data_IF_651699390409
#
_entry.id   IF_651699390409
#
_cell.length_a   1.000
_cell.length_b   1.000
_cell.length_c   1.000
_cell.angle_alpha   90.00
_cell.angle_beta   90.00
_cell.angle_gamma   90.00
#
_symmetry.space_group_name_H-M   'P 1'
#
loop_
_entity.id
_entity.type
_entity.pdbx_description
1 polymer ?
#
# COMPACT_ATOMS: atom_id res chain seq x y z
N UNK A 1 25.14 -25.21 -25.34
CA UNK A 1 24.97 -24.07 -24.60
C UNK A 1 23.60 -23.85 -24.33
N UNK A 2 23.06 -23.75 -22.68
CA UNK A 2 21.74 -23.87 -22.40
C UNK A 2 21.22 -22.46 -22.36
N UNK A 3 20.24 -21.93 -22.71
CA UNK A 3 19.69 -20.36 -22.62
C UNK A 3 18.75 -20.70 -21.24
N UNK A 4 18.98 -19.52 -20.64
CA UNK A 4 18.46 -19.75 -19.16
C UNK A 4 17.52 -18.61 -19.27
N UNK A 5 16.29 -18.60 -18.84
CA UNK A 5 15.13 -17.56 -18.87
C UNK A 5 14.68 -17.54 -17.11
N UNK A 6 14.71 -16.32 -16.34
CA UNK A 6 14.21 -16.12 -14.89
C UNK A 6 12.71 -15.76 -15.42
N UNK A 7 11.86 -15.23 -14.40
CA UNK A 7 10.80 -14.95 -14.01
C UNK A 7 10.77 -13.48 -13.76
N UNK A 8 9.91 -12.29 -13.63
CA UNK A 8 10.16 -11.20 -13.03
C UNK A 8 10.31 -11.55 -12.02
N UNK A 9 10.43 -10.93 -10.85
CA UNK A 9 11.21 -10.68 -9.61
C UNK A 9 9.90 -9.77 -9.09
N UNK A 10 9.49 -10.86 -8.13
CA UNK A 10 7.96 -10.09 -6.74
C UNK A 10 8.87 -9.40 -6.01
N UNK A 11 7.96 -8.17 -5.71
CA UNK A 11 8.29 -7.31 -4.21
C UNK A 11 8.04 -8.83 -3.01
N UNK A 12 8.48 -8.98 -2.19
CA UNK A 12 8.63 -9.79 -1.21
C UNK A 12 9.00 -9.18 0.10
N UNK A 13 7.90 -8.47 1.19
CA UNK A 13 8.49 -8.05 2.44
C UNK A 13 7.53 -8.72 3.79
N UNK A 14 8.08 -8.64 4.84
CA UNK A 14 7.06 -8.95 6.01
C UNK A 14 6.60 -7.79 6.95
N UNK A 15 5.68 -7.46 7.05
CA UNK A 15 5.44 -6.44 7.55
C UNK A 15 5.18 -7.31 9.20
N UNK A 16 5.42 -7.38 10.25
CA UNK A 16 5.66 -7.70 11.78
C UNK A 16 4.06 -6.60 12.64
N UNK A 17 3.37 -7.12 12.99
CA UNK A 17 2.91 -6.81 14.43
C UNK A 17 3.05 -7.01 15.33
N UNK A 18 3.40 -5.87 16.47
CA UNK A 18 4.41 -5.87 17.82
C UNK A 18 3.47 -5.60 18.43
N UNK A 19 3.07 -6.18 19.61
CA UNK A 19 2.40 -5.07 21.42
C UNK A 19 3.04 -4.23 21.63
N UNK A 20 2.70 -3.77 22.55
CA UNK A 20 2.76 -2.48 23.62
C UNK A 20 3.91 -2.24 23.88
N UNK A 21 4.64 -3.64 23.90
CA UNK A 21 5.76 -3.95 24.67
C UNK A 21 7.30 -4.30 23.63
N UNK A 22 6.62 -4.81 22.29
CA UNK A 22 7.73 -4.77 21.22
C UNK A 22 7.62 -6.43 21.19
N UNK A 23 6.97 -7.04 21.42
CA UNK A 23 7.10 -8.26 21.09
C UNK A 23 5.88 -8.65 19.76
N UNK A 24 6.35 -9.50 18.87
CA UNK A 24 5.90 -9.98 17.44
C UNK A 24 4.76 -10.35 18.03
N UNK A 25 3.95 -10.31 17.47
CA UNK A 25 2.41 -11.11 17.54
C UNK A 25 1.58 -11.60 16.70
N UNK A 26 2.01 -11.05 15.56
CA UNK A 26 1.66 -11.78 14.21
C UNK A 26 2.36 -11.04 12.86
N UNK A 27 2.53 -11.60 12.14
CA UNK A 27 3.21 -11.04 10.29
C UNK A 27 2.61 -11.56 9.18
N UNK A 28 2.32 -10.49 8.29
CA UNK A 28 1.76 -10.51 7.84
C UNK A 28 3.07 -10.23 6.22
N UNK A 29 3.13 -11.20 5.33
CA UNK A 29 3.87 -11.40 3.89
C UNK A 29 3.33 -10.54 2.89
N UNK A 30 4.05 -9.98 2.28
CA UNK A 30 3.48 -9.28 0.98
C UNK A 30 4.21 -9.88 -0.30
N UNK A 31 3.50 -10.28 -0.93
CA UNK A 31 3.87 -10.44 -2.65
C UNK A 31 3.22 -10.57 -3.39
N UNK A 32 3.58 -9.24 -3.84
CA UNK A 32 2.54 -7.93 -4.71
C UNK A 32 4.18 -8.23 -6.32
N UNK A 33 3.04 -8.32 -7.33
CA UNK A 33 3.28 -7.88 -8.65
C UNK A 33 3.34 -6.54 -9.04
N UNK A 34 4.85 -6.18 -9.14
CA UNK A 34 5.00 -4.27 -9.14
C UNK A 34 3.98 -4.10 -10.41
N UNK A 35 4.61 -4.87 -11.80
CA UNK A 35 3.75 -4.35 -12.65
C UNK A 35 2.07 -4.34 -12.86
N UNK A 36 1.30 -5.27 -12.30
CA UNK A 36 0.20 -5.19 -11.96
C UNK A 36 -0.62 -4.38 -11.05
N UNK A 37 0.09 -3.96 -9.69
CA UNK A 37 0.38 -3.05 -9.13
C UNK A 37 0.42 -1.47 -9.41
N UNK A 38 0.63 -1.28 -10.03
CA UNK A 38 1.54 0.26 -10.05
C UNK A 38 0.82 1.02 -10.66
N UNK A 39 -0.60 0.49 -11.16
CA UNK A 39 -1.30 1.50 -12.14
C UNK A 39 -2.57 1.61 -11.02
N UNK A 40 -2.92 0.63 -10.29
CA UNK A 40 -3.74 1.09 -9.23
C UNK A 40 -3.27 1.34 -8.09
N UNK A 41 -1.96 1.03 -7.84
CA UNK A 41 -1.46 1.96 -6.31
C UNK A 41 -1.43 3.30 -6.09
N UNK A 42 -1.00 3.71 -7.94
CA UNK A 42 -1.39 5.49 -7.80
C UNK A 42 -2.62 6.26 -7.29
N UNK A 43 -3.28 5.37 -8.55
CA UNK A 43 -4.71 6.14 -8.27
C UNK A 43 -5.31 5.97 -7.08
N UNK A 44 -5.14 4.62 -6.00
CA UNK A 44 -5.92 4.29 -4.60
C UNK A 44 -4.83 5.61 -3.65
N UNK A 45 -2.88 5.57 -4.39
CA UNK A 45 -2.34 6.32 -3.44
C UNK A 45 -3.00 8.08 -3.34
N UNK A 46 -3.32 8.34 -4.53
CA UNK A 46 -3.82 9.87 -4.74
C UNK A 46 -5.52 10.11 -3.96
N UNK A 47 -6.38 8.70 -3.94
CA UNK A 47 -7.37 8.73 -3.27
C UNK A 47 -7.19 8.88 -1.56
N UNK A 48 -6.34 8.67 -0.70
CA UNK A 48 -6.10 8.31 0.08
C UNK A 48 -5.62 9.82 0.52
N UNK A 49 -5.03 10.26 0.14
CA UNK A 49 -4.14 11.85 0.51
C UNK A 49 -5.32 13.19 0.07
N UNK A 50 -6.02 12.91 -1.34
CA UNK A 50 -7.09 13.24 -0.71
C UNK A 50 -8.41 13.61 -0.12
N UNK A 51 -8.47 11.96 0.31
CA UNK A 51 -9.44 12.07 1.31
C UNK A 51 -9.05 12.24 2.57
N UNK A 52 -7.41 11.86 3.37
CA UNK A 52 -7.22 12.56 4.34
C UNK A 52 -7.51 14.52 4.19
N UNK A 53 -6.79 14.80 2.94
CA UNK A 53 -7.17 16.75 3.19
C UNK A 53 -8.46 16.60 3.39
N UNK A 54 -9.85 16.04 2.84
CA UNK A 54 -11.14 16.32 3.06
C UNK A 54 -11.15 16.37 4.30
N UNK A 55 -10.93 15.06 5.32
CA UNK A 55 -11.06 14.72 6.75
C UNK A 55 -10.65 15.97 6.93
N UNK A 56 -9.39 16.78 7.12
CA UNK A 56 -8.32 17.64 7.91
C UNK A 56 -9.53 19.03 7.69
N UNK A 57 -10.15 19.37 6.16
CA UNK A 57 -10.66 20.64 5.95
C UNK A 57 -12.04 20.22 6.96
N UNK A 58 -12.70 19.08 6.73
CA UNK A 58 -14.26 18.94 7.65
C UNK A 58 -14.12 18.88 8.72
N UNK A 59 -13.03 18.21 9.33
CA UNK A 59 -12.82 18.43 10.93
C UNK A 59 -12.68 19.84 11.42
N UNK A 60 -11.61 21.07 10.84
CA UNK A 60 -11.99 22.59 11.51
C UNK A 60 -13.10 23.27 10.84
N UNK A 61 -14.13 22.80 9.88
CA UNK A 61 -14.82 23.77 9.45
C UNK A 61 -16.22 23.32 9.23
N UNK A 62 -16.00 22.11 9.72
CA UNK A 62 -18.02 20.92 9.05
C UNK A 62 -18.63 20.61 9.60
N UNK A 63 -19.67 20.40 9.91
CA UNK A 63 -20.69 19.70 10.63
C UNK A 63 -20.53 18.28 10.81
N UNK A 64 -21.19 17.74 12.03
CA UNK A 64 -20.83 16.39 12.32
C UNK A 64 -21.35 15.45 11.28
N UNK A 65 -22.31 15.53 10.21
CA UNK A 65 -22.69 14.91 9.43
C UNK A 65 -21.72 14.65 8.32
N UNK A 66 -20.93 15.62 7.67
CA UNK A 66 -19.99 15.89 6.87
C UNK A 66 -18.67 15.11 7.38
N UNK A 67 -18.66 15.20 8.99
CA UNK A 67 -17.48 14.64 9.11
C UNK A 67 -17.58 12.59 9.22
N UNK A 68 -18.80 12.71 9.56
CA UNK A 68 -18.92 11.06 9.78
C UNK A 68 -18.59 10.29 8.21
N UNK A 69 -19.21 10.65 6.87
CA UNK A 69 -18.93 10.91 5.58
C UNK A 69 -17.51 10.67 5.06
N UNK A 70 -16.94 11.94 5.92
CA UNK A 70 -15.13 12.11 5.38
C UNK A 70 -14.60 10.91 6.23
N UNK A 71 -15.09 10.47 7.27
CA UNK A 71 -14.52 9.12 7.86
C UNK A 71 -14.57 8.22 7.38
N UNK A 72 -15.79 7.61 6.87
CA UNK A 72 -15.68 6.66 6.03
C UNK A 72 -15.26 6.42 4.46
N UNK A 73 -15.16 7.76 3.67
CA UNK A 73 -14.49 8.05 2.52
C UNK A 73 -12.80 7.74 2.26
N UNK A 74 -12.31 8.14 4.01
CA UNK A 74 -10.98 7.69 4.53
C UNK A 74 -10.89 6.23 4.68
N UNK A 75 -11.71 5.82 5.53
CA UNK A 75 -11.54 4.56 5.87
C UNK A 75 -11.47 3.18 4.25
N UNK A 76 -12.23 3.46 3.31
CA UNK A 76 -12.85 2.41 2.12
C UNK A 76 -11.28 3.00 1.36
N UNK A 77 -10.74 4.25 1.29
CA UNK A 77 -9.59 4.95 0.59
C UNK A 77 -8.45 3.35 0.90
N UNK A 78 -8.13 3.61 2.64
CA UNK A 78 -7.41 2.89 3.18
C UNK A 78 -7.71 1.66 3.19
N UNK A 79 -8.62 0.80 3.50
CA UNK A 79 -8.87 -0.41 3.10
C UNK A 79 -8.21 -0.91 1.51
N UNK A 80 -8.61 -0.15 0.55
CA UNK A 80 -8.38 -0.36 -0.75
C UNK A 80 -7.08 -0.18 -1.24
N UNK A 81 -6.13 0.58 -0.48
CA UNK A 81 -4.96 0.44 -0.88
C UNK A 81 -4.16 -0.73 0.29
N UNK A 82 -4.10 -0.80 1.27
CA UNK A 82 -3.89 -2.07 1.61
C UNK A 82 -4.42 -3.69 1.03
N UNK A 83 -5.98 -4.03 0.72
CA UNK A 83 -5.90 -4.71 0.23
C UNK A 83 -5.25 -4.82 -1.12
N UNK A 84 -4.54 -4.20 -1.60
CA UNK A 84 -3.89 -4.53 -2.68
C UNK A 84 -2.41 -4.69 -2.40
N UNK A 85 -2.20 -4.32 -1.76
CA UNK A 85 -0.53 -4.27 -1.01
C UNK A 85 -0.29 -5.85 0.13
N UNK A 86 -1.27 -5.93 0.74
CA UNK A 86 -1.34 -6.88 1.78
C UNK A 86 -2.59 -8.23 1.52
N UNK A 87 -3.03 -8.21 0.29
CA UNK A 87 -4.39 -8.60 -0.02
C UNK A 87 -5.54 -8.81 1.02
N UNK A 88 -6.28 -9.07 0.69
CA UNK A 88 -7.84 -9.58 1.83
C UNK A 88 -7.51 -9.89 3.16
N UNK A 89 -6.61 -11.34 2.99
CA UNK A 89 -6.21 -11.81 4.34
C UNK A 89 -5.19 -10.66 5.33
N UNK A 90 -4.08 -10.13 4.35
CA UNK A 90 -3.54 -8.94 5.44
C UNK A 90 -4.36 -8.27 5.77
N UNK A 91 -5.27 -7.37 4.73
CA UNK A 91 -5.76 -6.19 5.41
C UNK A 91 -6.97 -6.74 6.30
N UNK A 92 -7.10 -7.60 6.73
CA UNK A 92 -8.05 -8.10 7.40
C UNK A 92 -7.74 -8.25 9.09
N UNK A 93 -6.28 -9.10 9.00
CA UNK A 93 -5.40 -9.48 9.81
C UNK A 93 -4.85 -7.82 10.79
N UNK A 94 -4.91 -6.22 9.57
CA UNK A 94 -4.72 -5.07 10.23
C UNK A 94 -5.95 -4.49 10.59
N UNK A 95 -6.70 -4.85 10.21
CA UNK A 95 -8.58 -4.71 10.91
C UNK A 95 -8.81 -4.96 11.94
N UNK A 96 -8.69 -6.41 12.42
CA UNK A 96 -8.26 -6.88 13.66
C UNK A 96 -7.80 -6.42 14.71
N UNK A 97 -6.10 -6.65 14.29
CA UNK A 97 -5.15 -5.85 15.38
C UNK A 97 -5.43 -4.28 15.72
N UNK A 98 -5.82 -3.18 14.66
CA UNK A 98 -6.19 -2.01 15.06
C UNK A 98 -7.59 -2.24 15.59
N UNK A 99 -8.45 -2.96 15.86
CA UNK A 99 -10.25 -3.07 15.88
C UNK A 99 -10.58 -1.81 15.21
N UNK A 100 -10.93 -1.87 14.30
CA UNK A 100 -11.22 -0.86 13.41
C UNK A 100 -10.84 0.54 13.27
N UNK A 101 -9.64 0.86 14.22
CA UNK A 101 -9.26 2.27 13.96
C UNK A 101 -8.54 2.60 12.89
N UNK A 102 -9.37 3.09 11.95
CA UNK A 102 -8.53 3.18 10.15
C UNK A 102 -7.51 4.75 10.80
N UNK A 103 -7.66 5.54 11.75
CA UNK A 103 -6.42 6.69 11.86
C UNK A 103 -5.30 5.89 12.37
N UNK A 104 -5.40 5.14 13.64
CA UNK A 104 -4.38 4.62 14.02
C UNK A 104 -3.46 3.56 13.06
N UNK A 105 -4.16 3.28 12.44
CA UNK A 105 -3.66 2.20 11.05
C UNK A 105 -3.31 2.59 10.24
N UNK A 106 -3.53 3.71 9.78
CA UNK A 106 -3.38 4.65 8.76
C UNK A 106 -1.93 5.18 8.94
N UNK A 107 -1.49 6.20 9.95
CA UNK A 107 -0.69 6.17 10.35
C UNK A 107 0.26 5.33 10.46
N UNK A 108 0.53 4.43 11.19
CA UNK A 108 0.86 3.22 11.63
C UNK A 108 1.76 2.33 10.40
N UNK A 109 0.93 2.71 9.36
CA UNK A 109 0.86 1.55 8.31
C UNK A 109 1.15 2.61 7.22
N UNK A 110 0.74 3.36 6.74
CA UNK A 110 1.12 4.63 6.02
C UNK A 110 2.88 4.70 5.51
N UNK A 111 3.66 5.17 6.36
CA UNK A 111 5.15 4.81 6.93
C UNK A 111 5.87 3.99 6.01
N UNK A 112 5.57 2.96 6.55
CA UNK A 112 5.84 1.66 5.94
C UNK A 112 5.63 1.55 4.41
N UNK A 113 4.50 1.63 4.10
CA UNK A 113 4.57 1.81 2.85
C UNK A 113 5.12 3.01 1.51
N UNK A 114 5.04 4.09 2.37
CA UNK A 114 5.89 5.12 1.21
C UNK A 114 7.54 4.83 1.81
N UNK A 115 8.18 4.07 2.42
CA UNK A 115 9.37 4.04 3.07
C UNK A 115 9.79 3.04 2.15
N UNK A 116 8.84 1.56 2.30
CA UNK A 116 9.83 0.35 1.64
C UNK A 116 8.97 -0.34 0.71
N UNK A 117 7.78 -0.47 0.17
CA UNK A 117 6.76 -0.25 -0.42
C UNK A 117 6.73 0.42 -1.93
N UNK A 118 6.45 2.01 -1.89
CA UNK A 118 7.09 2.40 -3.04
C UNK A 118 8.31 2.38 -3.01
N UNK A 119 9.27 2.66 -2.82
CA UNK A 119 10.27 2.83 -3.76
C UNK A 119 10.34 1.13 -4.03
N UNK A 120 10.24 0.28 -3.51
CA UNK A 120 10.48 -1.42 -4.59
C UNK A 120 9.47 -1.05 -5.60
N UNK A 121 8.33 -0.57 -5.50
CA UNK A 121 7.01 -0.56 -7.23
C UNK A 121 7.69 0.67 -7.81
N UNK A 122 8.25 1.82 -7.51
CA UNK A 122 9.22 2.60 -8.44
C UNK A 122 10.67 1.97 -9.18
N UNK A 123 11.50 0.99 -8.39
CA UNK A 123 12.57 -0.04 -8.87
C UNK A 123 12.32 -0.82 -10.13
N UNK A 124 11.46 -2.03 -9.28
CA UNK A 124 11.13 -3.13 -10.48
C UNK A 124 10.70 -2.13 -11.70
N UNK A 125 9.90 -1.00 -11.87
CA UNK A 125 9.47 -0.56 -13.16
C UNK A 125 10.41 0.53 -13.75
N UNK A 126 11.59 0.68 -13.03
CA UNK A 126 12.67 1.30 -13.87
C UNK A 126 13.35 0.10 -14.23
N UNK A 127 13.90 -0.79 -13.67
CA UNK A 127 14.47 -1.86 -14.01
C UNK A 127 13.89 -2.19 -15.42
N UNK A 128 12.28 -2.82 -15.49
CA UNK A 128 11.52 -2.92 -16.87
C UNK A 128 11.41 -2.30 -17.94
N UNK A 129 11.59 -0.77 -17.28
CA UNK A 129 11.48 -0.06 -18.43
C UNK A 129 13.43 -0.12 -19.71
N UNK A 130 13.99 -0.29 -18.74
CA UNK A 130 15.49 -0.26 -18.82
C UNK A 130 15.59 -1.58 -19.81
N UNK A 131 14.92 -2.85 -19.28
CA UNK A 131 15.24 -4.12 -20.18
C UNK A 131 14.38 -3.69 -21.72
N UNK A 132 12.90 -3.41 -21.11
CA UNK A 132 12.36 -3.14 -22.61
C UNK A 132 13.20 -2.10 -23.83
N UNK A 133 13.83 -0.69 -23.27
CA UNK A 133 14.56 -0.18 -23.86
C UNK A 133 15.68 -0.88 -24.23
N UNK A 134 16.39 -1.72 -23.80
CA UNK A 134 17.23 -2.78 -24.74
C UNK A 134 17.27 -3.69 -25.42
N UNK A 135 15.92 -4.06 -25.25
CA UNK A 135 15.52 -4.58 -26.69
C UNK A 135 15.06 -4.72 -27.55
N UNK A 136 14.46 -3.34 -27.71
CA UNK A 136 14.29 -2.27 -28.84
C UNK A 136 15.87 -1.63 -29.40
N UNK A 137 16.78 -1.74 -28.74
CA UNK A 137 18.04 -1.08 -29.46
C UNK A 137 18.57 -2.06 -29.97
N UNK A 138 18.11 -3.20 -30.29
CA UNK A 138 19.07 -4.06 -31.41
C UNK A 138 17.76 -4.56 -32.71
N UNK A 139 16.70 -3.61 -32.56
CA UNK A 139 15.97 -3.58 -34.41
C UNK A 139 16.22 -2.12 -35.07
#
# INVERSE_FOLDING_TARGET
>A
MAYKITRTQKITETLELSDKNGNVIDSIDIDIDADAVCTAFRKKQTEVIDAERRLKEIRKNGVETDLECAYEAYGNAVIAIFELIFGEDGTKRLLDFFEDNYIEMGIQVVPFINAVIVPKINETLRNRKAQIRALHKYR
#
